data_IF_346230956101
#
_entry.id   IF_346230956101
#
_cell.length_a   1.000
_cell.length_b   1.000
_cell.length_c   1.000
_cell.angle_alpha   90.00
_cell.angle_beta   90.00
_cell.angle_gamma   90.00
#
_symmetry.space_group_name_H-M   'P 1'
#
loop_
_entity.id
_entity.type
_entity.pdbx_description
1 polymer ?
#
# COMPACT_ATOMS: atom_id res chain seq x y z
N UNK A 1 13.13 5.43 -20.89
CA UNK A 1 12.85 5.13 -19.51
C UNK A 1 12.79 6.90 -18.90
N UNK A 2 11.67 7.01 -18.35
CA UNK A 2 11.06 8.10 -17.48
C UNK A 2 11.42 8.51 -16.14
N UNK A 3 12.04 9.10 -15.57
CA UNK A 3 11.99 9.27 -14.26
C UNK A 3 11.38 9.77 -13.51
N UNK A 4 10.56 9.81 -12.64
CA UNK A 4 9.26 10.26 -11.62
C UNK A 4 9.89 10.65 -10.73
N UNK A 5 10.07 12.42 -9.88
CA UNK A 5 10.35 12.69 -8.52
C UNK A 5 9.18 13.20 -8.44
N UNK A 6 9.03 12.72 -7.22
CA UNK A 6 8.06 13.10 -6.08
C UNK A 6 8.88 14.27 -5.37
N UNK A 7 8.53 15.83 -5.18
CA UNK A 7 8.75 17.14 -4.39
C UNK A 7 7.77 17.15 -3.42
N UNK A 8 8.52 16.89 -2.19
CA UNK A 8 7.38 17.46 -1.46
C UNK A 8 8.30 18.58 -0.48
N UNK A 9 7.76 20.30 -0.69
CA UNK A 9 8.36 21.23 0.41
C UNK A 9 7.68 21.10 1.64
N UNK A 10 8.28 21.43 2.84
CA UNK A 10 8.00 21.32 3.98
C UNK A 10 8.61 23.10 4.53
N UNK A 11 7.70 23.78 5.23
CA UNK A 11 7.66 25.46 5.03
C UNK A 11 8.57 25.93 6.30
N UNK A 12 8.81 24.81 7.02
CA UNK A 12 9.62 24.57 8.44
C UNK A 12 10.68 24.03 9.06
N UNK A 13 10.93 23.12 8.57
CA UNK A 13 12.01 22.60 9.36
C UNK A 13 12.90 21.63 8.23
N UNK A 14 14.23 21.83 8.28
CA UNK A 14 15.40 21.11 7.69
C UNK A 14 14.97 19.99 8.44
N UNK A 15 14.87 18.36 7.86
CA UNK A 15 15.27 17.23 8.31
C UNK A 15 16.84 16.72 7.82
N UNK A 16 17.84 16.17 8.33
CA UNK A 16 18.60 15.32 8.01
C UNK A 16 18.61 14.18 7.21
N UNK A 17 18.56 14.10 6.50
CA UNK A 17 18.47 13.19 5.58
C UNK A 17 18.55 11.72 5.79
N UNK A 18 19.83 11.27 6.68
CA UNK A 18 19.67 10.50 7.45
C UNK A 18 18.78 10.02 8.37
N UNK A 19 17.73 10.89 8.61
CA UNK A 19 16.98 10.76 9.44
C UNK A 19 15.60 10.85 8.26
N UNK A 20 15.68 10.91 6.95
CA UNK A 20 14.46 10.28 6.24
C UNK A 20 14.58 8.92 6.64
N UNK A 21 13.68 8.27 7.51
CA UNK A 21 13.30 6.85 7.02
C UNK A 21 12.67 6.61 6.39
N UNK A 22 13.42 4.82 5.42
CA UNK A 22 12.65 4.68 4.19
C UNK A 22 11.31 4.91 4.20
N UNK A 23 10.91 5.30 3.17
CA UNK A 23 9.46 5.80 2.74
C UNK A 23 8.27 4.26 3.47
N UNK A 24 7.69 4.63 4.58
CA UNK A 24 7.00 3.17 4.80
C UNK A 24 6.11 3.69 5.47
N UNK A 25 4.94 4.30 5.02
CA UNK A 25 3.92 4.49 5.30
C UNK A 25 2.80 3.34 5.97
N UNK A 26 2.44 3.82 7.08
CA UNK A 26 1.59 2.77 7.37
C UNK A 26 -0.06 3.03 8.31
N UNK A 27 -1.10 2.22 8.20
CA UNK A 27 -1.71 3.02 8.93
C UNK A 27 -2.27 2.34 10.16
N UNK A 28 -2.98 2.66 11.23
CA UNK A 28 -3.33 1.65 12.49
C UNK A 28 -4.99 1.68 12.32
N UNK A 29 -5.52 0.81 12.73
CA UNK A 29 -6.80 0.01 12.61
C UNK A 29 -6.97 0.43 13.74
N UNK A 30 -8.49 1.23 14.02
CA UNK A 30 -9.23 1.42 15.16
C UNK A 30 -8.21 2.78 15.97
N UNK A 31 -7.47 3.33 14.98
CA UNK A 31 -7.05 4.22 15.85
C UNK A 31 -7.28 5.30 17.43
N UNK A 32 -6.06 4.82 18.31
CA UNK A 32 -6.20 5.18 19.53
C UNK A 32 -5.14 6.28 20.04
N UNK A 33 -5.22 7.14 20.64
CA UNK A 33 -3.57 7.92 20.94
C UNK A 33 -3.11 7.40 22.06
N UNK A 34 -1.71 7.23 21.71
CA UNK A 34 -0.43 6.26 22.51
C UNK A 34 -0.93 4.41 22.43
N UNK A 35 -2.03 4.19 21.98
CA UNK A 35 -1.79 3.07 21.75
C UNK A 35 -0.79 1.82 21.46
N UNK A 36 -0.56 1.10 22.52
CA UNK A 36 0.41 0.01 22.11
C UNK A 36 -0.06 -1.66 21.63
N UNK A 37 0.89 -2.46 21.01
CA UNK A 37 0.24 -3.42 20.33
C UNK A 37 -0.71 -3.05 19.16
N UNK A 38 -0.51 -2.27 18.23
CA UNK A 38 -1.47 -2.22 17.44
C UNK A 38 -1.83 -3.28 15.88
N UNK A 39 -2.80 -2.77 15.61
CA UNK A 39 -2.95 -3.69 14.50
C UNK A 39 -2.43 -2.90 13.51
N UNK A 40 -1.28 -2.92 12.55
CA UNK A 40 -0.76 -2.02 11.88
C UNK A 40 -0.76 -2.60 10.27
N UNK A 41 -1.04 -1.89 8.88
CA UNK A 41 -1.29 -1.81 7.85
C UNK A 41 0.20 -1.11 7.35
N UNK A 42 1.28 -2.09 6.78
CA UNK A 42 1.95 -1.56 5.62
C UNK A 42 2.21 -1.68 4.51
N UNK A 43 2.99 -0.95 3.54
CA UNK A 43 3.36 -1.56 2.46
C UNK A 43 3.69 -2.99 2.20
N UNK A 44 3.80 -3.76 1.31
CA UNK A 44 4.41 -5.00 0.98
C UNK A 44 5.82 -4.91 1.63
N UNK A 45 6.44 -5.78 2.17
CA UNK A 45 8.03 -6.01 2.92
C UNK A 45 8.36 -5.11 3.46
N UNK A 46 7.48 -4.34 3.72
CA UNK A 46 8.29 -2.93 5.19
C UNK A 46 8.31 -3.63 6.40
N UNK A 47 8.78 -3.19 7.25
CA UNK A 47 8.70 -3.81 8.74
C UNK A 47 7.62 -2.39 9.27
N UNK A 48 6.60 -3.54 10.48
CA UNK A 48 6.21 -2.88 11.19
C UNK A 48 7.05 -1.83 12.29
N UNK A 49 5.94 -1.15 12.85
CA UNK A 49 6.68 -0.27 13.89
C UNK A 49 6.83 -0.74 15.23
N UNK A 50 7.72 -0.09 16.51
CA UNK A 50 7.66 -1.08 17.65
C UNK A 50 6.82 -0.90 18.59
N UNK A 51 5.26 -0.76 18.10
CA UNK A 51 4.12 -0.72 18.22
C UNK A 51 3.10 -1.43 18.12
N UNK A 52 3.64 -2.18 16.85
CA UNK A 52 2.66 -2.60 16.26
C UNK A 52 2.64 -4.21 17.21
N UNK A 53 1.64 -5.21 16.85
CA UNK A 53 1.47 -6.33 17.93
C UNK A 53 2.23 -7.22 16.85
N UNK A 54 3.57 -7.64 17.59
CA UNK A 54 4.48 -8.14 16.95
C UNK A 54 3.62 -9.79 16.86
N UNK A 55 2.62 -9.93 17.50
CA UNK A 55 2.28 -11.80 17.14
C UNK A 55 1.32 -11.68 15.83
N UNK A 56 1.09 -10.26 15.00
CA UNK A 56 0.14 -10.39 13.79
C UNK A 56 1.33 -10.53 12.79
N UNK A 57 2.36 -10.15 12.85
CA UNK A 57 3.38 -9.73 11.91
C UNK A 57 3.64 -10.88 11.02
N UNK A 58 3.59 -11.32 9.95
CA UNK A 58 3.52 -12.74 9.42
C UNK A 58 2.68 -13.61 10.43
N UNK A 59 1.80 -13.79 10.18
CA UNK A 59 0.83 -14.28 11.02
C UNK A 59 -0.08 -14.52 9.85
N UNK A 60 -0.99 -15.84 9.98
CA UNK A 60 -2.18 -16.09 9.30
C UNK A 60 -1.33 -15.90 7.73
N UNK A 61 -2.11 -15.62 6.74
CA UNK A 61 -2.55 -15.27 5.75
C UNK A 61 -1.12 -14.13 4.83
N UNK A 62 -0.78 -13.56 6.06
CA UNK A 62 -0.09 -12.49 6.31
C UNK A 62 1.36 -12.52 5.93
N UNK A 63 1.84 -13.27 4.54
CA UNK A 63 3.07 -13.26 4.15
C UNK A 63 4.03 -11.82 3.79
N UNK A 64 3.88 -10.61 5.00
CA UNK A 64 4.44 -9.79 5.27
C UNK A 64 3.82 -8.29 4.34
N UNK A 65 2.67 -8.12 4.80
CA UNK A 65 1.41 -7.35 3.83
C UNK A 65 1.38 -7.84 2.27
N UNK A 66 1.63 -9.20 2.08
CA UNK A 66 1.23 -9.76 1.07
C UNK A 66 0.29 -11.13 1.50
N UNK A 67 -0.89 -11.08 0.65
CA UNK A 67 -1.66 -12.74 0.97
C UNK A 67 -0.89 -13.36 0.64
N UNK A 68 -0.34 -14.51 1.68
CA UNK A 68 0.50 -15.95 1.85
C UNK A 68 -0.09 -16.67 0.72
N UNK A 69 -1.37 -17.03 0.34
CA UNK A 69 -1.91 -17.82 -0.85
C UNK A 69 -2.33 -17.42 -2.25
N UNK A 70 -2.37 -16.03 -1.90
CA UNK A 70 -2.52 -15.09 -3.25
C UNK A 70 -0.79 -14.25 -3.58
N UNK A 71 -1.39 -13.23 -4.50
CA UNK A 71 -0.58 -12.09 -5.08
C UNK A 71 -0.85 -11.04 -4.54
N UNK A 72 -1.93 -10.71 -3.72
CA UNK A 72 -2.60 -9.68 -4.04
C UNK A 72 -2.12 -8.97 -2.65
N UNK A 73 -1.40 -7.47 -2.11
CA UNK A 73 -1.03 -6.93 -0.67
C UNK A 73 -1.95 -5.85 -0.84
N UNK A 74 -1.79 -6.03 1.01
CA UNK A 74 -2.55 -5.05 1.75
C UNK A 74 -2.99 -3.77 1.59
N UNK A 75 -1.86 -3.24 0.98
CA UNK A 75 -1.74 -1.51 0.62
C UNK A 75 -0.61 -1.53 -0.44
N UNK A 76 -1.14 -0.24 -1.33
CA UNK A 76 -0.02 -0.12 -2.25
C UNK A 76 -0.10 1.44 -2.36
N UNK A 77 0.78 1.94 -2.85
CA UNK A 77 1.69 3.33 -3.38
C UNK A 77 1.13 3.74 -4.73
N UNK A 78 0.22 4.32 -4.87
CA UNK A 78 -0.51 4.80 -6.45
C UNK A 78 0.35 6.11 -7.24
N UNK A 79 0.88 5.60 -8.03
CA UNK A 79 1.60 7.03 -8.77
C UNK A 79 0.83 8.23 -9.25
N UNK A 80 -0.31 8.27 -8.52
CA UNK A 80 -1.78 9.21 -9.13
C UNK A 80 -1.91 10.12 -7.96
N UNK A 81 -2.19 11.26 -7.94
CA UNK A 81 -3.36 12.02 -7.38
C UNK A 81 -4.66 11.91 -7.34
N UNK A 82 -5.30 11.64 -8.09
CA UNK A 82 -7.00 11.24 -9.00
C UNK A 82 -7.42 9.97 -9.15
N UNK A 83 -6.79 8.87 -8.12
CA UNK A 83 -7.29 7.72 -8.13
C UNK A 83 -8.53 7.56 -7.72
N UNK A 84 -9.00 6.67 -8.68
CA UNK A 84 -10.77 6.93 -8.85
C UNK A 84 -10.63 5.17 -7.83
N UNK A 85 -11.20 5.25 -6.36
CA UNK A 85 -11.31 3.96 -5.62
C UNK A 85 -12.31 3.12 -6.26
N UNK A 86 -12.47 1.84 -6.20
CA UNK A 86 -13.46 0.86 -6.62
C UNK A 86 -14.72 0.75 -5.92
N UNK A 87 -15.58 0.37 -6.24
CA UNK A 87 -17.06 0.80 -5.83
C UNK A 87 -16.86 0.02 -4.23
N UNK A 88 -16.84 0.38 -3.11
CA UNK A 88 -16.82 -0.24 -1.62
C UNK A 88 -17.51 -1.58 -2.15
N UNK A 89 -17.11 -2.50 -1.19
CA UNK A 89 -17.34 -3.92 -1.00
C UNK A 89 -16.96 -4.73 -2.58
N UNK A 90 -16.33 -4.31 -3.72
CA UNK A 90 -16.40 -4.68 -4.90
C UNK A 90 -15.17 -5.51 -5.12
N UNK A 91 -14.50 -6.29 -5.78
CA UNK A 91 -13.29 -6.75 -5.79
C UNK A 91 -12.56 -5.67 -7.10
N UNK A 92 -11.33 -5.28 -7.27
CA UNK A 92 -10.27 -4.47 -7.39
C UNK A 92 -10.46 -5.11 -9.06
N UNK A 93 -10.11 -6.34 -9.31
CA UNK A 93 -10.91 -6.58 -10.92
C UNK A 93 -11.57 -6.28 -11.38
N UNK A 94 -12.87 -5.83 -10.71
CA UNK A 94 -14.05 -5.91 -11.58
C UNK A 94 -14.15 -4.46 -12.37
N UNK A 95 -12.99 -3.27 -11.26
CA UNK A 95 -13.12 -2.05 -12.01
C UNK A 95 -11.44 -1.50 -12.46
N UNK A 96 -10.31 -2.54 -12.35
CA UNK A 96 -9.62 -2.74 -12.64
C UNK A 96 -8.85 -3.86 -13.15
N UNK A 97 -9.22 -4.19 -14.14
CA UNK A 97 -9.29 -5.70 -14.58
C UNK A 97 -7.70 -6.24 -15.14
N UNK A 98 -6.72 -5.25 -14.93
CA UNK A 98 -5.64 -5.99 -14.85
C UNK A 98 -4.80 -5.95 -13.67
N UNK A 99 -5.38 -5.41 -13.13
CA UNK A 99 -4.86 -5.78 -11.51
C UNK A 99 -3.80 -7.08 -11.34
N UNK A 100 -5.46 -8.27 -11.17
CA UNK A 100 -4.58 -9.52 -11.04
C UNK A 100 -3.48 -9.74 -12.12
N UNK A 101 -3.22 -9.57 -12.97
CA UNK A 101 -2.17 -9.71 -13.82
C UNK A 101 -1.58 -9.12 -13.46
N UNK A 102 -1.30 -7.74 -13.16
CA UNK A 102 0.01 -7.35 -12.32
C UNK A 102 0.30 -7.99 -11.08
N UNK A 103 -0.53 -8.02 -10.33
CA UNK A 103 -0.25 -8.89 -8.60
C UNK A 103 -0.05 -9.99 -8.96
N UNK A 104 -0.25 -10.87 -9.81
CA UNK A 104 0.13 -12.46 -10.11
C UNK A 104 1.70 -12.28 -10.35
N UNK A 105 1.87 -11.54 -11.23
CA UNK A 105 2.96 -11.27 -11.86
C UNK A 105 4.46 -10.63 -10.67
N UNK A 106 4.03 -10.32 -9.76
CA UNK A 106 4.72 -9.36 -8.98
C UNK A 106 5.15 -8.26 -9.30
N UNK A 107 4.11 -7.43 -10.33
CA UNK A 107 4.38 -6.07 -10.78
C UNK A 107 5.03 -6.09 -11.97
N UNK A 108 5.61 -6.85 -12.53
CA UNK A 108 6.35 -7.19 -13.83
C UNK A 108 5.22 -6.71 -15.25
N UNK A 109 4.17 -7.18 -14.93
CA UNK A 109 2.79 -7.20 -16.07
C UNK A 109 2.28 -5.75 -15.76
N UNK A 110 1.55 -5.41 -16.90
CA UNK A 110 0.50 -4.00 -16.66
C UNK A 110 1.01 -3.46 -15.82
N UNK A 111 2.11 -2.51 -15.88
CA UNK A 111 2.68 -1.66 -14.60
C UNK A 111 2.24 -0.30 -14.86
N UNK A 112 1.27 -0.36 -15.68
CA UNK A 112 -0.23 1.00 -15.53
C UNK A 112 -1.27 0.53 -15.36
N UNK A 113 -2.01 -0.61 -14.78
CA UNK A 113 -3.20 -0.89 -14.68
C UNK A 113 -3.86 -0.14 -13.91
N UNK A 114 -3.52 0.76 -13.19
CA UNK A 114 -3.83 1.99 -12.29
C UNK A 114 -4.95 3.16 -12.76
N UNK A 115 -4.47 3.18 -14.73
CA UNK A 115 -4.80 4.25 -15.29
C UNK A 115 -6.01 3.55 -16.12
N UNK A 116 -6.24 2.50 -15.97
CA UNK A 116 -7.27 1.76 -16.81
C UNK A 116 -9.05 1.18 -16.02
N UNK A 117 -9.44 2.29 -15.21
CA UNK A 117 -10.30 2.30 -14.72
C UNK A 117 -11.65 1.98 -15.84
N UNK A 118 -11.99 0.97 -15.34
CA UNK A 118 -13.77 1.14 -15.88
C UNK A 118 -14.90 1.13 -14.82
N UNK A 119 -15.86 2.09 -15.07
CA UNK A 119 -16.99 2.26 -14.14
C UNK A 119 -17.55 0.71 -13.97
N UNK A 120 -18.46 0.73 -12.90
CA UNK A 120 -19.20 -0.59 -12.30
C UNK A 120 -19.95 -0.92 -13.74
N UNK A 121 -19.80 -2.42 -14.05
CA UNK A 121 -20.98 -2.39 -15.12
C UNK A 121 -22.59 -2.30 -14.12
N UNK A 122 -23.63 -1.97 -14.92
CA UNK A 122 -25.38 -2.02 -13.80
C UNK A 122 -25.69 -3.25 -13.58
#
# INVERSE_FOLDING_TARGET
MGTYTITRTFDKASFNKENLKVYNPYIIVGYAANQKNRTEVHLPKHEATAYADASLIGSGNDAYYIDSEGAYPFAIDIPMSDFVPVTETHNIDTEYPYFKDWADSGGAKHTNWYKEYRSPQK
#
